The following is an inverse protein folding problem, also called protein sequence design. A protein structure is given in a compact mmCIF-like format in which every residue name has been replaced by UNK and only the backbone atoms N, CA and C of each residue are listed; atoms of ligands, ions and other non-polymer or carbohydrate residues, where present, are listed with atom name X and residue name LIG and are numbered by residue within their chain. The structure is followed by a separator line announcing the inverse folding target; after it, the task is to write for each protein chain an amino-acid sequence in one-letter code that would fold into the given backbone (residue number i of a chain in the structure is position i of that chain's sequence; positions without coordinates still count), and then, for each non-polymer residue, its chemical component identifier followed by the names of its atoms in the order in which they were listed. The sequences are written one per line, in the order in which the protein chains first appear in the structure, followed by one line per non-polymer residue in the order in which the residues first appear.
data_IF_413244857589
#
_entry.id   IF_413244857589
#
_cell.length_a   1.000
_cell.length_b   1.000
_cell.length_c   1.000
_cell.angle_alpha   90.00
_cell.angle_beta   90.00
_cell.angle_gamma   90.00
#
_symmetry.space_group_name_H-M   'P 1'
#
loop_
_entity.id
_entity.type
_entity.pdbx_description
1 polymer ?
#
# COMPACT_ATOMS: atom_id res chain seq x y z
N UNK A 1 59.19 -2.72 43.57
CA UNK A 1 58.56 -2.13 41.99
C UNK A 1 57.77 -3.82 41.44
N UNK A 2 56.79 -3.95 41.39
CA UNK A 2 55.55 -4.64 40.60
C UNK A 2 54.52 -4.03 40.10
N UNK A 3 54.22 -3.91 38.96
CA UNK A 3 52.74 -3.12 38.72
C UNK A 3 51.68 -3.80 39.18
N UNK A 4 50.50 -2.85 39.76
CA UNK A 4 49.40 -3.31 39.63
C UNK A 4 48.47 -2.81 38.92
N UNK A 5 47.38 -3.28 38.18
CA UNK A 5 45.68 -3.19 37.65
C UNK A 5 46.57 -3.21 35.70
N UNK A 6 46.27 -4.35 35.53
CA UNK A 6 45.64 -3.99 33.68
C UNK A 6 44.58 -5.48 34.09
N UNK A 7 43.23 -5.21 33.89
CA UNK A 7 42.26 -6.35 34.11
C UNK A 7 41.14 -5.82 34.26
N UNK A 8 40.48 -4.41 33.72
CA UNK A 8 39.31 -3.91 33.35
C UNK A 8 39.23 -2.71 31.88
N UNK A 9 39.28 -3.39 31.39
CA UNK A 9 38.88 -2.31 29.54
C UNK A 9 38.70 -2.74 28.76
N UNK A 10 38.13 -4.19 28.64
CA UNK A 10 37.72 -5.19 27.70
C UNK A 10 36.71 -5.62 27.53
N UNK A 11 35.74 -4.83 28.02
CA UNK A 11 34.34 -5.68 28.46
C UNK A 11 33.57 -4.31 27.47
N UNK A 12 33.56 -3.54 27.46
CA UNK A 12 32.71 -1.86 27.02
C UNK A 12 32.34 -2.30 25.27
N UNK A 13 33.22 -2.67 24.47
CA UNK A 13 33.31 -2.25 22.96
C UNK A 13 32.44 -3.53 22.26
N UNK A 14 31.74 -3.96 23.17
CA UNK A 14 31.22 -5.15 22.54
C UNK A 14 29.55 -5.18 22.35
N UNK A 15 29.03 -4.09 23.37
CA UNK A 15 27.86 -3.41 23.29
C UNK A 15 27.11 -2.45 22.53
N UNK A 16 27.75 -2.04 21.12
CA UNK A 16 27.11 -1.24 20.32
C UNK A 16 27.05 -1.70 19.03
N UNK A 17 26.85 -2.76 19.13
CA UNK A 17 26.21 -3.53 17.92
C UNK A 17 25.04 -4.20 17.50
N UNK A 18 24.04 -3.69 18.68
CA UNK A 18 22.80 -3.97 19.04
C UNK A 18 21.81 -3.13 18.08
N UNK A 19 22.42 -2.11 18.11
CA UNK A 19 20.64 -1.28 17.73
C UNK A 19 21.08 -0.98 16.12
N UNK A 20 21.21 -2.06 15.17
CA UNK A 20 20.70 -2.02 13.40
C UNK A 20 19.62 -1.99 13.45
N UNK A 21 18.93 -1.22 12.97
CA UNK A 21 17.11 -1.42 12.63
C UNK A 21 17.27 -2.35 11.55
N UNK A 22 16.26 -3.44 11.48
CA UNK A 22 16.58 -4.74 10.46
C UNK A 22 15.85 -3.64 9.20
N UNK A 23 16.22 -4.31 7.92
CA UNK A 23 15.32 -4.36 6.73
C UNK A 23 13.97 -4.85 7.29
N UNK A 24 12.92 -4.08 6.49
CA UNK A 24 11.65 -5.21 6.28
C UNK A 24 12.13 -5.75 5.01
N UNK A 25 11.86 -7.54 5.32
CA UNK A 25 12.33 -8.72 4.69
C UNK A 25 10.57 -9.10 4.02
N UNK A 26 10.20 -9.38 2.87
CA UNK A 26 9.41 -9.68 2.16
C UNK A 26 9.86 -10.96 1.18
N UNK A 27 9.29 -11.98 1.31
CA UNK A 27 9.86 -12.65 0.18
C UNK A 27 8.10 -13.04 -0.68
N UNK A 28 8.70 -13.17 -1.97
CA UNK A 28 7.71 -12.81 -3.00
C UNK A 28 6.84 -14.47 -2.49
N UNK A 29 7.09 -15.08 -2.07
CA UNK A 29 6.20 -16.55 -1.45
C UNK A 29 5.42 -16.10 -0.51
N UNK A 30 5.55 -14.95 0.28
CA UNK A 30 4.61 -14.38 1.23
C UNK A 30 3.68 -13.79 0.70
N UNK A 31 4.39 -12.64 -0.18
CA UNK A 31 3.45 -12.10 -0.99
C UNK A 31 2.32 -12.90 -1.91
N UNK A 32 2.68 -13.60 -2.63
CA UNK A 32 1.47 -14.96 -3.18
C UNK A 32 0.58 -15.31 -2.57
N UNK A 33 0.88 -15.86 -1.62
CA UNK A 33 -0.17 -16.42 -0.37
C UNK A 33 -0.56 -15.70 0.80
N UNK A 34 -0.49 -13.84 0.82
CA UNK A 34 -1.30 -12.93 1.32
C UNK A 34 -2.78 -13.32 1.11
N UNK A 35 -3.66 -12.96 2.04
CA UNK A 35 -4.69 -12.27 2.04
C UNK A 35 -5.45 -11.03 1.16
N UNK A 36 -5.24 -10.96 -0.15
CA UNK A 36 -6.19 -10.41 -0.39
C UNK A 36 -7.32 -10.56 -0.81
N UNK A 37 -7.95 -10.83 0.21
CA UNK A 37 -9.93 -11.52 0.28
C UNK A 37 -9.82 -11.70 -0.77
N UNK A 38 -11.50 -11.69 -1.37
CA UNK A 38 -12.19 -12.68 -3.07
C UNK A 38 -12.01 -11.68 -3.42
N UNK A 39 -11.66 -11.98 -4.53
CA UNK A 39 -11.43 -11.14 -5.83
C UNK A 39 -12.53 -10.55 -6.65
N UNK A 40 -12.66 -9.01 -7.17
CA UNK A 40 -13.98 -8.53 -6.84
C UNK A 40 -14.44 -8.50 -8.14
N UNK A 41 -15.15 -9.73 -8.59
CA UNK A 41 -15.63 -10.00 -9.90
C UNK A 41 -16.72 -8.80 -10.42
N UNK A 42 -17.60 -8.24 -9.47
CA UNK A 42 -18.28 -7.28 -9.90
C UNK A 42 -18.10 -5.88 -9.74
N UNK A 43 -16.22 -5.55 -9.90
CA UNK A 43 -15.60 -4.21 -9.49
C UNK A 43 -16.26 -2.72 -10.28
N UNK A 44 -16.95 -3.39 -10.91
CA UNK A 44 -17.43 -2.58 -12.10
C UNK A 44 -18.56 -1.72 -11.36
N UNK A 45 -19.67 -2.35 -11.22
CA UNK A 45 -20.64 -2.35 -10.36
C UNK A 45 -20.81 -1.52 -8.84
N UNK A 46 -19.96 -1.94 -8.02
CA UNK A 46 -18.86 -1.68 -6.76
C UNK A 46 -18.48 0.15 -6.96
N UNK A 47 -17.56 0.12 -8.34
CA UNK A 47 -17.57 1.51 -8.53
C UNK A 47 -18.65 2.79 -8.83
N UNK A 48 -19.45 1.78 -9.57
CA UNK A 48 -20.43 2.81 -9.58
C UNK A 48 -21.61 3.18 -8.49
N UNK A 49 -21.63 2.03 -7.23
CA UNK A 49 -22.66 2.31 -6.44
C UNK A 49 -21.47 3.08 -5.60
N UNK A 50 -20.25 3.00 -5.62
CA UNK A 50 -19.30 4.34 -4.72
C UNK A 50 -19.17 5.85 -5.27
N UNK A 51 -19.71 5.39 -6.62
CA UNK A 51 -19.95 6.76 -7.09
C UNK A 51 -21.19 7.46 -6.77
N UNK A 52 -22.07 7.03 -6.73
CA UNK A 52 -23.56 7.27 -6.83
C UNK A 52 -23.62 7.93 -5.02
N UNK A 53 -23.29 7.23 -4.19
CA UNK A 53 -23.00 7.59 -2.70
C UNK A 53 -21.71 8.42 -2.56
N UNK A 54 -21.16 9.11 -4.19
CA UNK A 54 -20.07 10.00 -3.02
C UNK A 54 -19.99 11.23 -4.24
N UNK A 55 -20.81 10.86 -4.99
CA UNK A 55 -20.75 12.47 -6.68
C UNK A 55 -22.36 13.32 -6.55
N UNK A 56 -22.09 14.49 -6.49
CA UNK A 56 -23.16 15.17 -6.19
C UNK A 56 -24.24 15.22 -7.70
N UNK A 57 -23.28 14.60 -8.82
CA UNK A 57 -24.54 14.17 -9.93
C UNK A 57 -23.70 13.08 -10.72
N UNK A 58 -24.22 12.10 -9.77
CA UNK A 58 -23.30 10.95 -9.85
C UNK A 58 -23.67 10.10 -11.21
N UNK A 59 -25.18 10.18 -11.99
CA UNK A 59 -25.95 9.83 -12.97
C UNK A 59 -25.03 10.00 -14.28
N UNK A 60 -24.16 11.75 -14.10
CA UNK A 60 -23.60 12.20 -15.55
C UNK A 60 -22.68 12.05 -15.44
N UNK A 61 -21.90 10.78 -14.37
CA UNK A 61 -20.26 10.83 -14.32
C UNK A 61 -19.64 10.02 -15.51
N UNK A 62 -18.77 10.45 -16.50
CA UNK A 62 -18.35 9.76 -16.97
C UNK A 62 -17.48 8.31 -16.38
N UNK A 63 -17.34 7.19 -17.24
CA UNK A 63 -16.28 6.34 -16.03
C UNK A 63 -15.30 5.51 -17.06
N UNK A 64 -14.14 5.35 -17.03
CA UNK A 64 -13.47 4.53 -17.82
C UNK A 64 -12.56 3.78 -17.03
N UNK A 65 -12.89 2.19 -17.24
CA UNK A 65 -12.10 1.41 -16.53
C UNK A 65 -10.55 1.22 -16.99
N UNK A 66 -9.36 1.68 -16.51
CA UNK A 66 -8.31 1.65 -17.16
C UNK A 66 -7.24 0.65 -16.26
N UNK A 67 -7.52 0.05 -15.29
CA UNK A 67 -6.48 -1.23 -15.02
C UNK A 67 -7.99 -2.43 -13.88
N UNK A 68 -7.85 -3.28 -14.77
CA UNK A 68 -9.10 -4.36 -13.92
C UNK A 68 -8.46 -4.66 -12.63
N UNK A 69 -8.87 -5.07 -11.69
CA UNK A 69 -8.40 -5.51 -10.50
C UNK A 69 -7.23 -6.43 -10.07
N UNK A 70 -6.06 -5.81 -10.23
CA UNK A 70 -5.04 -6.68 -9.77
C UNK A 70 -4.28 -6.62 -7.95
N UNK A 71 -3.72 -8.09 -7.78
CA UNK A 71 -3.11 -7.67 -6.61
C UNK A 71 -1.64 -6.50 -5.69
N UNK A 72 -1.92 -5.85 -4.93
CA UNK A 72 -1.39 -4.90 -4.37
C UNK A 72 -0.87 -5.54 -2.86
N UNK A 73 0.57 -5.60 -2.62
CA UNK A 73 0.61 -5.92 -1.15
C UNK A 73 1.79 -4.59 -0.90
N UNK A 74 0.88 -3.65 0.37
CA UNK A 74 1.10 -2.84 0.67
C UNK A 74 2.42 -2.56 1.85
N UNK A 75 3.32 -2.58 2.10
CA UNK A 75 4.44 -2.17 3.45
C UNK A 75 4.19 -0.70 3.95
N UNK A 76 4.10 -1.31 5.28
CA UNK A 76 4.39 -0.21 6.10
C UNK A 76 5.58 -0.47 7.44
N UNK A 77 5.96 0.28 7.85
CA UNK A 77 6.83 0.53 8.98
C UNK A 77 6.10 0.96 10.09
N UNK A 78 5.24 1.64 10.39
CA UNK A 78 4.66 2.30 11.44
C UNK A 78 3.00 1.50 11.45
N UNK A 79 3.05 0.44 11.18
CA UNK A 79 1.64 -0.69 11.43
C UNK A 79 0.94 -0.68 10.25
N UNK A 80 0.39 -1.69 9.96
CA UNK A 80 -1.02 -1.87 9.33
C UNK A 80 -1.79 -1.62 10.44
N UNK A 81 -2.97 -1.02 10.25
CA UNK A 81 -4.17 -0.98 10.76
C UNK A 81 -3.66 -0.40 12.23
N UNK A 82 -2.77 0.86 12.40
CA UNK A 82 -2.26 1.01 14.07
C UNK A 82 -1.41 0.46 14.53
N UNK A 83 -1.23 -1.14 14.20
CA UNK A 83 0.00 -1.83 15.17
C UNK A 83 1.32 -1.24 15.91
N UNK A 84 1.57 -0.30 15.12
CA UNK A 84 2.71 0.22 15.55
C UNK A 84 3.93 -0.31 14.97
N UNK A 85 3.58 -1.73 14.46
CA UNK A 85 4.77 -2.58 13.89
C UNK A 85 4.92 -2.81 12.24
N UNK A 86 6.14 -3.28 11.85
CA UNK A 86 6.40 -3.41 10.57
C UNK A 86 5.51 -4.76 10.35
N UNK A 87 4.67 -4.10 8.76
CA UNK A 87 3.78 -5.63 8.50
C UNK A 87 3.24 -5.21 6.97
N UNK A 88 2.35 -5.87 6.80
CA UNK A 88 1.98 -5.52 5.23
C UNK A 88 0.57 -6.39 4.51
N UNK A 89 -0.01 -5.39 4.33
CA UNK A 89 -1.43 -5.10 3.82
C UNK A 89 -1.89 -5.82 2.58
N UNK A 90 -2.74 -6.54 2.09
CA UNK A 90 -2.79 -7.35 0.76
C UNK A 90 -4.16 -6.98 0.39
N UNK A 91 -4.43 -6.50 -0.75
CA UNK A 91 -5.53 -6.04 -1.38
C UNK A 91 -5.57 -6.40 -2.55
N UNK A 92 -6.83 -5.95 -3.12
CA UNK A 92 -6.97 -6.09 -4.95
C UNK A 92 -7.32 -4.44 -4.81
N UNK A 93 -6.82 -3.83 -6.15
CA UNK A 93 -6.86 -3.08 -6.77
C UNK A 93 -7.15 -2.64 -8.08
N UNK A 94 -8.38 -1.50 -8.13
CA UNK A 94 -9.17 -1.35 -9.73
C UNK A 94 -8.86 -0.04 -9.98
N UNK A 95 -8.15 0.56 -11.07
CA UNK A 95 -7.92 1.99 -11.76
C UNK A 95 -8.94 2.39 -12.44
N UNK A 96 -10.09 3.68 -12.72
CA UNK A 96 -10.38 4.13 -13.13
C UNK A 96 -10.67 5.49 -13.47
N UNK A 97 -10.47 5.88 -14.77
CA UNK A 97 -10.87 7.75 -15.00
C UNK A 97 -12.13 7.70 -14.66
N UNK A 98 -12.26 9.07 -13.93
CA UNK A 98 -14.03 9.35 -13.34
C UNK A 98 -13.85 10.41 -13.68
N UNK A 99 -14.91 11.45 -14.73
CA UNK A 99 -15.11 12.41 -15.10
C UNK A 99 -16.79 13.47 -14.33
N UNK A 100 -16.41 14.13 -13.52
CA UNK A 100 -18.04 14.46 -12.76
C UNK A 100 -17.97 15.87 -12.93
N UNK A 101 -19.26 16.21 -12.84
CA UNK A 101 -19.65 17.84 -12.69
C UNK A 101 -19.40 17.94 -11.23
N UNK A 102 -19.01 19.13 -11.23
CA UNK A 102 -18.81 20.12 -10.10
C UNK A 102 -20.24 20.60 -9.53
N UNK A 103 -19.96 21.04 -8.58
CA UNK A 103 -21.43 21.85 -7.86
C UNK A 103 -22.08 23.20 -9.17
N UNK A 104 -21.65 23.45 -9.94
CA UNK A 104 -22.19 24.25 -11.02
C UNK A 104 -22.59 23.80 -12.57
N UNK A 105 -22.30 23.07 -12.56
CA UNK A 105 -23.11 21.35 -13.59
C UNK A 105 -21.63 21.52 -14.79
N UNK A 106 -20.56 22.02 -14.30
CA UNK A 106 -19.30 21.80 -15.45
C UNK A 106 -18.72 20.78 -14.83
N UNK A 107 -18.07 19.94 -15.86
CA UNK A 107 -17.11 18.57 -15.91
C UNK A 107 -15.69 19.25 -15.32
N UNK A 108 -15.10 18.85 -14.53
CA UNK A 108 -13.66 18.75 -13.75
C UNK A 108 -12.69 18.16 -14.49
N UNK A 109 -13.17 17.13 -15.95
CA UNK A 109 -11.99 16.85 -16.31
C UNK A 109 -11.52 15.29 -15.72
N UNK A 110 -11.45 14.26 -16.76
CA UNK A 110 -10.64 13.66 -16.24
C UNK A 110 -9.61 13.10 -15.19
N UNK A 111 -10.25 12.21 -14.58
CA UNK A 111 -9.11 11.94 -12.93
C UNK A 111 -8.90 10.19 -12.97
N UNK A 112 -7.69 10.07 -12.80
CA UNK A 112 -7.60 8.34 -12.56
C UNK A 112 -7.74 8.86 -11.04
N UNK A 113 -8.63 7.08 -10.99
CA UNK A 113 -9.04 7.38 -9.30
C UNK A 113 -8.48 5.95 -8.82
N UNK A 114 -7.96 5.24 -7.72
CA UNK A 114 -7.85 4.17 -7.51
C UNK A 114 -8.55 3.76 -6.19
N UNK A 115 -9.40 2.30 -6.88
CA UNK A 115 -10.26 1.71 -6.08
C UNK A 115 -9.82 0.21 -5.65
N UNK A 116 -9.41 0.40 -4.01
CA UNK A 116 -8.90 -0.39 -3.15
C UNK A 116 -9.99 -1.30 -2.84
N UNK A 117 -10.33 -2.93 -3.04
CA UNK A 117 -10.97 -3.65 -2.97
C UNK A 117 -10.17 -4.73 -2.26
N UNK A 118 -11.58 -5.32 -0.75
CA UNK A 118 -11.17 -5.93 0.00
C UNK A 118 -12.55 -6.99 0.26
N UNK A 119 -12.43 -8.06 -0.25
CA UNK A 119 -13.76 -9.12 0.29
C UNK A 119 -15.11 -8.32 -0.68
N UNK A 120 -14.69 -7.79 -1.67
CA UNK A 120 -15.84 -7.26 -2.92
C UNK A 120 -16.06 -5.60 -2.18
N UNK A 121 -15.91 -5.25 -1.04
CA UNK A 121 -16.13 -3.83 -0.72
C UNK A 121 -15.01 -2.88 -1.07
N UNK A 122 -15.36 -1.87 -1.29
CA UNK A 122 -14.10 -0.57 -1.49
C UNK A 122 -13.90 -0.26 -0.02
N UNK A 123 -12.82 -0.16 -0.18
CA UNK A 123 -12.24 0.29 1.41
C UNK A 123 -11.33 1.55 1.37
N UNK A 124 -11.56 3.09 2.25
CA UNK A 124 -11.28 3.91 2.09
C UNK A 124 -11.67 4.75 0.89
N UNK A 125 -11.01 6.00 1.38
CA UNK A 125 -11.59 6.46 -0.29
C UNK A 125 -10.61 6.65 -1.53
N UNK A 126 -11.29 6.59 -2.62
CA UNK A 126 -10.60 6.69 -4.05
C UNK A 126 -9.42 7.44 -3.85
N UNK A 127 -7.63 7.36 -3.95
CA UNK A 127 -6.73 7.81 -4.19
C UNK A 127 -6.65 8.37 -5.39
N UNK A 128 -5.64 9.10 -5.82
CA UNK A 128 -5.38 9.42 -7.08
C UNK A 128 -4.15 8.16 -7.77
N UNK A 129 -3.87 8.51 -9.24
CA UNK A 129 -3.21 7.14 -9.66
C UNK A 129 -2.03 7.14 -9.46
N UNK A 130 -1.41 5.98 -8.67
CA UNK A 130 0.21 5.91 -8.32
C UNK A 130 0.56 4.68 -9.58
N UNK A 131 2.03 4.50 -9.21
CA UNK A 131 2.52 3.22 -10.24
C UNK A 131 1.87 1.92 -10.34
N UNK A 132 0.93 1.51 -9.11
CA UNK A 132 -0.01 -0.08 -9.40
C UNK A 132 -1.04 0.16 -10.30
N UNK A 133 -1.48 1.62 -11.34
CA UNK A 133 -2.28 1.32 -12.04
C UNK A 133 -1.48 1.01 -13.54
N UNK A 134 -0.47 1.13 -13.70
CA UNK A 134 0.23 0.88 -14.47
C UNK A 134 1.46 -0.31 -14.39
N UNK A 135 1.89 -0.51 -13.36
CA UNK A 135 2.43 -1.65 -13.36
C UNK A 135 2.11 -3.17 -14.08
N UNK A 136 3.06 -3.83 -14.56
CA UNK A 136 3.39 -5.12 -15.30
C UNK A 136 3.33 -6.13 -14.26
N UNK A 137 3.98 -6.08 -12.79
CA UNK A 137 4.07 -6.83 -12.21
C UNK A 137 2.97 -7.74 -11.52
N UNK A 138 3.13 -9.29 -11.27
CA UNK A 138 2.01 -10.19 -11.04
C UNK A 138 1.72 -9.50 -9.65
N UNK A 139 2.27 -8.96 -8.66
CA UNK A 139 1.82 -8.41 -7.53
C UNK A 139 2.80 -6.72 -7.57
N UNK A 140 1.83 -5.79 -7.26
CA UNK A 140 2.63 -4.78 -7.05
C UNK A 140 2.92 -3.98 -5.41
N UNK A 141 4.26 -4.62 -5.11
CA UNK A 141 4.51 -3.95 -4.06
C UNK A 141 4.74 -2.60 -3.60
N UNK A 142 4.21 -1.73 -2.82
CA UNK A 142 3.78 -0.33 -2.67
C UNK A 142 4.05 -0.20 -0.96
N UNK A 143 5.63 0.24 -1.42
CA UNK A 143 6.41 1.02 -0.07
C UNK A 143 6.18 2.42 0.00
N UNK A 144 5.29 2.68 -0.02
CA UNK A 144 4.84 4.42 0.09
C UNK A 144 4.63 4.90 1.59
N UNK A 145 4.60 3.76 2.11
CA UNK A 145 3.99 3.63 3.87
C UNK A 145 5.76 3.56 4.36
N UNK A 146 6.42 3.35 3.74
CA UNK A 146 7.93 2.96 4.92
C UNK A 146 8.58 4.28 4.51
N UNK A 147 9.05 4.99 5.96
CA UNK A 147 9.56 5.93 6.11
C UNK A 147 10.90 6.07 6.52
N UNK A 148 11.43 7.26 6.71
CA UNK A 148 12.78 7.41 7.43
C UNK A 148 14.04 6.33 6.92
N UNK A 149 14.13 6.36 5.76
CA UNK A 149 14.81 5.24 4.81
C UNK A 149 15.26 4.24 4.90
N UNK A 150 14.41 3.53 5.59
CA UNK A 150 14.05 1.87 6.05
C UNK A 150 14.21 1.37 4.90
N UNK A 151 15.26 0.45 4.71
CA UNK A 151 15.49 -0.13 3.58
C UNK A 151 14.22 -1.55 3.45
N UNK A 152 13.77 -1.69 2.14
CA UNK A 152 12.91 -2.95 2.16
C UNK A 152 13.70 -4.43 1.14
N UNK A 153 13.86 -5.25 1.87
CA UNK A 153 14.16 -6.37 0.72
C UNK A 153 13.17 -7.40 0.43
N UNK A 154 12.90 -7.07 -1.01
CA UNK A 154 12.32 -8.48 -1.89
C UNK A 154 12.45 -9.54 -1.79
N UNK A 155 12.50 -10.62 -1.28
CA UNK A 155 13.18 -11.67 -1.53
C UNK A 155 12.44 -12.56 -2.39
N UNK A 156 13.06 -13.68 -3.01
CA UNK A 156 12.77 -14.51 -4.21
C UNK A 156 11.73 -15.34 -3.15
#
# INVERSE_FOLDING_TARGET
MKPVRTALTAGLALLLAACAAKPIEVSMQAARNADYGRYPKDYQQHIRNYLDENLRDAGSAKIRITTPPRKVLRLSNQGVQGSGRAGWDAFYLACADINAKNAYGGYTGWQTKMFRFKNNTIEGNPTGAYAACTSKDEIYIDTTLIFGGDQVNIVP
#
